data_IF_622730255557
#
_entry.id   IF_622730255557
#
_cell.length_a   1.000
_cell.length_b   1.000
_cell.length_c   1.000
_cell.angle_alpha   90.00
_cell.angle_beta   90.00
_cell.angle_gamma   90.00
#
_symmetry.space_group_name_H-M   'P 1'
#
loop_
_entity.id
_entity.type
_entity.pdbx_description
1 polymer ?
#
# COMPACT_ATOMS: atom_id res chain seq x y z
N UNK A 1 31.17 -10.79 13.49
CA UNK A 1 29.00 -11.07 12.95
C UNK A 1 29.09 -10.07 11.19
N UNK A 2 28.69 -10.33 10.23
CA UNK A 2 28.06 -10.42 9.13
C UNK A 2 26.96 -9.20 9.01
N UNK A 3 27.00 -7.92 8.43
CA UNK A 3 25.52 -6.84 8.17
C UNK A 3 24.79 -7.30 8.88
N UNK A 4 23.92 -8.22 7.34
CA UNK A 4 23.07 -8.73 7.24
C UNK A 4 22.45 -8.98 8.19
N UNK A 5 23.34 -10.49 9.15
CA UNK A 5 23.11 -10.99 10.15
C UNK A 5 22.59 -10.36 11.58
N UNK A 6 23.56 -9.34 11.26
CA UNK A 6 23.63 -8.33 12.42
C UNK A 6 21.64 -7.26 12.64
N UNK A 7 21.54 -7.12 11.24
CA UNK A 7 20.26 -6.31 11.18
C UNK A 7 19.34 -7.36 11.19
N UNK A 8 19.25 -8.34 11.01
CA UNK A 8 18.37 -8.94 11.70
C UNK A 8 18.31 -9.40 13.11
N UNK A 9 19.26 -9.65 13.57
CA UNK A 9 19.19 -9.81 15.26
C UNK A 9 18.29 -8.37 15.62
N UNK A 10 18.90 -7.34 15.08
CA UNK A 10 18.48 -6.03 15.65
C UNK A 10 16.55 -6.16 15.81
N UNK A 11 16.27 -6.46 14.97
CA UNK A 11 14.61 -7.39 13.98
C UNK A 11 14.10 -7.74 15.31
N UNK A 12 14.96 -9.07 15.09
CA UNK A 12 14.61 -9.67 16.58
C UNK A 12 14.50 -9.09 17.74
N UNK A 13 15.48 -8.78 18.72
CA UNK A 13 15.79 -8.24 20.08
C UNK A 13 14.46 -6.83 19.64
N UNK A 14 13.97 -5.98 19.07
CA UNK A 14 13.13 -5.10 19.01
C UNK A 14 11.80 -5.64 18.88
N UNK A 15 11.83 -6.86 18.40
CA UNK A 15 10.22 -7.90 17.99
C UNK A 15 10.07 -8.35 19.57
N UNK A 16 11.23 -8.98 20.25
CA UNK A 16 10.44 -9.48 21.66
C UNK A 16 10.51 -8.88 22.64
N UNK A 17 10.83 -6.99 22.51
CA UNK A 17 10.94 -6.08 23.56
C UNK A 17 9.41 -5.86 23.84
N UNK A 18 9.56 -5.75 25.03
CA UNK A 18 7.72 -5.11 25.75
C UNK A 18 8.35 -3.98 26.29
N UNK A 19 9.57 -3.28 25.86
CA UNK A 19 9.56 -1.81 26.28
C UNK A 19 11.28 -1.53 25.76
N UNK A 20 11.34 0.08 25.37
CA UNK A 20 12.00 0.71 24.44
C UNK A 20 13.20 -0.40 25.21
N UNK A 21 13.90 -0.86 23.87
CA UNK A 21 15.47 -0.98 23.80
C UNK A 21 16.99 0.26 23.40
N UNK A 22 17.47 0.23 24.51
CA UNK A 22 18.76 1.58 24.01
C UNK A 22 19.44 0.60 23.38
N UNK A 23 20.18 1.83 22.61
CA UNK A 23 21.48 1.44 21.38
C UNK A 23 22.69 0.40 22.36
N UNK A 24 23.03 0.85 23.45
CA UNK A 24 23.65 0.10 24.33
C UNK A 24 23.47 -1.54 24.41
N UNK A 25 22.43 -1.24 25.31
CA UNK A 25 21.36 -2.90 25.25
C UNK A 25 22.21 -3.67 24.14
N UNK A 26 20.97 -2.98 23.20
CA UNK A 26 21.41 -3.94 21.40
C UNK A 26 23.05 -4.11 21.22
N UNK A 27 23.52 -2.95 21.72
CA UNK A 27 25.41 -3.15 21.19
C UNK A 27 25.86 -4.51 22.02
N UNK A 28 25.50 -4.24 23.46
CA UNK A 28 26.17 -5.13 24.42
C UNK A 28 25.72 -6.57 23.48
N UNK A 29 24.40 -7.03 23.51
CA UNK A 29 23.68 -8.40 22.91
C UNK A 29 24.43 -8.55 22.15
N UNK A 30 25.02 -7.91 20.99
CA UNK A 30 25.25 -8.21 19.67
C UNK A 30 26.61 -8.09 19.95
N UNK A 31 27.36 -8.14 20.95
CA UNK A 31 29.25 -7.42 21.05
C UNK A 31 29.94 -6.49 19.89
N UNK A 32 28.52 -5.28 19.69
CA UNK A 32 29.25 -4.97 18.69
C UNK A 32 29.37 -3.38 19.21
N UNK A 33 30.09 -2.37 18.93
CA UNK A 33 29.87 -0.94 19.05
C UNK A 33 28.14 -0.18 18.64
N UNK A 34 28.29 0.54 19.92
CA UNK A 34 26.63 1.70 20.30
C UNK A 34 26.71 2.11 18.47
N UNK A 35 27.91 2.79 17.64
CA UNK A 35 28.10 3.12 16.75
C UNK A 35 27.44 2.82 15.76
N UNK A 36 27.80 1.04 15.91
CA UNK A 36 27.75 0.20 14.64
C UNK A 36 25.74 0.34 14.72
N UNK A 37 25.54 0.23 15.91
CA UNK A 37 23.90 -0.05 16.02
C UNK A 37 22.97 1.38 15.22
N UNK A 38 23.24 2.25 15.74
CA UNK A 38 22.81 3.33 15.18
C UNK A 38 22.78 3.59 13.30
N UNK A 39 24.12 3.41 13.00
CA UNK A 39 24.40 2.95 11.43
C UNK A 39 23.15 2.10 10.88
N UNK A 40 22.80 0.85 11.65
CA UNK A 40 22.05 -0.26 11.08
C UNK A 40 20.41 0.23 11.65
N UNK A 41 20.21 0.64 12.61
CA UNK A 41 18.91 1.21 12.90
C UNK A 41 18.69 2.68 11.67
N UNK A 42 19.53 3.15 11.30
CA UNK A 42 19.20 4.22 10.92
C UNK A 42 19.38 3.20 8.97
N UNK A 43 19.31 2.26 9.12
CA UNK A 43 20.06 1.30 7.55
C UNK A 43 18.27 0.47 7.57
N UNK A 44 18.02 0.03 8.81
CA UNK A 44 16.33 -0.33 8.93
C UNK A 44 15.50 0.35 8.78
N UNK A 45 15.30 1.75 9.03
CA UNK A 45 14.44 3.06 8.61
C UNK A 45 14.81 3.05 7.29
N UNK A 46 15.72 3.27 6.54
CA UNK A 46 15.76 3.60 5.19
C UNK A 46 15.52 2.99 4.34
N UNK A 47 15.38 1.48 4.67
CA UNK A 47 14.53 0.53 4.58
C UNK A 47 13.14 -0.33 5.13
N UNK A 48 12.60 1.24 5.62
CA UNK A 48 11.42 1.03 5.61
C UNK A 48 10.58 0.36 6.78
N UNK A 49 11.58 -0.21 7.68
CA UNK A 49 11.17 -0.93 9.09
C UNK A 49 10.69 -0.05 10.14
N UNK A 50 9.85 -0.47 11.09
CA UNK A 50 8.80 0.86 11.40
C UNK A 50 9.60 0.90 12.94
N UNK A 51 10.83 1.08 12.67
CA UNK A 51 11.81 1.41 13.98
C UNK A 51 11.49 2.79 14.47
N UNK A 52 10.80 2.60 15.31
CA UNK A 52 10.42 4.36 16.16
C UNK A 52 11.77 4.44 17.56
N UNK A 53 12.14 5.67 18.27
CA UNK A 53 12.83 6.05 18.93
C UNK A 53 13.70 6.77 18.65
N UNK A 54 14.71 6.97 19.54
CA UNK A 54 15.94 7.55 19.43
C UNK A 54 17.60 7.56 20.33
N UNK A 55 18.27 7.91 20.38
CA UNK A 55 19.08 8.33 20.99
C UNK A 55 18.37 9.22 22.43
N UNK A 56 19.29 7.97 23.90
CA UNK A 56 18.61 8.68 25.21
C UNK A 56 17.07 7.80 25.46
N UNK A 57 16.12 7.75 24.75
CA UNK A 57 15.11 7.14 25.06
C UNK A 57 14.76 5.42 24.75
N UNK A 58 15.49 5.35 23.59
CA UNK A 58 15.57 3.58 23.25
C UNK A 58 15.02 3.74 21.82
N UNK A 59 14.96 2.46 21.58
CA UNK A 59 13.97 1.63 20.06
C UNK A 59 13.12 1.09 20.33
N UNK A 60 11.70 1.00 19.58
CA UNK A 60 10.79 0.04 19.75
C UNK A 60 10.44 -0.54 18.52
N UNK A 61 9.95 -1.46 17.88
CA UNK A 61 9.01 -1.90 16.66
C UNK A 61 7.99 -1.37 17.02
N UNK A 62 7.20 -0.92 16.15
CA UNK A 62 6.27 -0.48 15.94
C UNK A 62 4.80 -1.46 15.86
N UNK A 63 3.86 -2.00 16.84
CA UNK A 63 3.10 -2.67 16.86
C UNK A 63 2.22 -3.01 15.65
N UNK A 64 2.29 -4.42 14.78
CA UNK A 64 1.37 -4.01 13.35
C UNK A 64 1.97 -4.44 11.90
N UNK A 65 3.48 -4.54 12.51
CA UNK A 65 4.33 -5.45 11.45
C UNK A 65 4.41 -6.22 11.18
N UNK A 66 4.60 -7.10 12.04
CA UNK A 66 4.54 -8.74 11.69
C UNK A 66 3.10 -8.97 11.71
N UNK A 67 3.08 -9.96 11.45
CA UNK A 67 0.92 -10.76 10.95
C UNK A 67 1.38 -11.94 12.18
N UNK A 68 0.74 -12.12 12.59
CA UNK A 68 0.87 -13.10 13.44
C UNK A 68 0.48 -14.40 12.39
N UNK A 69 0.76 -15.66 13.33
CA UNK A 69 0.41 -17.07 12.76
C UNK A 69 -1.15 -16.92 12.41
N UNK A 70 -1.47 -17.22 10.92
CA UNK A 70 -2.62 -16.65 10.77
C UNK A 70 -3.25 -18.83 10.31
N UNK A 71 -4.15 -18.97 10.50
CA UNK A 71 -4.08 -20.39 10.10
C UNK A 71 -5.18 -20.13 8.47
N UNK A 72 -4.95 -20.29 7.30
CA UNK A 72 -5.88 -20.21 6.49
C UNK A 72 -6.71 -21.50 6.18
N UNK A 73 -7.65 -21.84 5.37
CA UNK A 73 -8.51 -22.69 4.69
C UNK A 73 -7.56 -22.72 3.42
N UNK A 74 -8.11 -23.89 2.83
CA UNK A 74 -7.49 -24.40 1.49
C UNK A 74 -8.24 -23.36 0.40
N UNK A 75 -9.68 -23.16 0.66
CA UNK A 75 -10.95 -21.79 -0.03
C UNK A 75 -10.17 -19.87 0.60
N UNK A 76 -10.07 -19.85 1.36
CA UNK A 76 -8.88 -18.84 1.96
C UNK A 76 -7.66 -18.75 1.43
N UNK A 77 -6.80 -19.59 1.64
CA UNK A 77 -6.19 -19.57 0.80
C UNK A 77 -5.38 -19.40 -1.24
N UNK A 78 -6.70 -19.76 -1.74
CA UNK A 78 -6.90 -19.90 -3.17
C UNK A 78 -7.59 -18.59 -3.75
N UNK A 79 -8.66 -17.87 -2.84
CA UNK A 79 -9.32 -16.68 -2.52
C UNK A 79 -8.08 -15.37 -2.64
N UNK A 80 -6.91 -15.76 -1.75
CA UNK A 80 -5.68 -14.72 -1.64
C UNK A 80 -5.21 -14.86 -3.05
N UNK A 81 -4.57 -16.13 -3.59
CA UNK A 81 -4.42 -16.33 -4.90
C UNK A 81 -4.76 -15.61 -5.84
N UNK A 82 -5.68 -16.26 -6.16
CA UNK A 82 -6.87 -15.53 -7.17
C UNK A 82 -6.16 -13.96 -6.81
N UNK A 83 -6.84 -13.44 -5.92
CA UNK A 83 -7.11 -11.98 -5.69
C UNK A 83 -5.56 -11.26 -6.07
N UNK A 84 -3.92 -12.09 -5.62
CA UNK A 84 -3.02 -11.60 -6.12
C UNK A 84 -2.27 -11.60 -7.70
N UNK A 85 -3.11 -12.80 -8.22
CA UNK A 85 -3.25 -12.80 -9.64
C UNK A 85 -3.95 -12.16 -10.54
N UNK A 86 -4.80 -11.58 -9.48
CA UNK A 86 -5.46 -10.46 -10.10
C UNK A 86 -4.69 -8.94 -10.50
N UNK A 87 -3.58 -8.92 -9.67
CA UNK A 87 -2.73 -7.19 -9.49
C UNK A 87 -2.05 -7.39 -10.71
N UNK A 88 -1.63 -8.74 -11.56
CA UNK A 88 -0.60 -8.30 -12.44
C UNK A 88 -1.14 -8.20 -13.87
N UNK A 89 -2.90 -7.59 -13.62
CA UNK A 89 -3.63 -7.54 -14.83
C UNK A 89 -3.62 -5.19 -14.14
N UNK A 90 -4.00 -5.39 -13.05
CA UNK A 90 -4.83 -4.34 -12.71
C UNK A 90 -3.45 -3.64 -11.58
N UNK A 91 -3.08 -3.97 -11.29
CA UNK A 91 -2.37 -3.55 -10.03
C UNK A 91 -0.85 -2.49 -10.44
N UNK A 92 -0.57 -1.48 -10.21
CA UNK A 92 0.61 -0.32 -10.52
C UNK A 92 2.04 -1.57 -10.43
N UNK A 93 3.15 -0.93 -10.77
CA UNK A 93 4.41 -1.72 -10.33
C UNK A 93 4.26 -1.88 -8.88
N UNK A 94 4.43 -1.01 -7.91
CA UNK A 94 4.82 -1.60 -6.86
C UNK A 94 3.67 -2.49 -6.14
N UNK A 95 2.54 -2.59 -6.64
CA UNK A 95 1.39 -3.67 -6.40
C UNK A 95 1.95 -4.98 -6.56
N UNK A 96 2.28 -5.08 -7.87
CA UNK A 96 2.63 -6.18 -8.98
C UNK A 96 4.11 -6.73 -7.73
N UNK A 97 4.93 -5.83 -7.28
CA UNK A 97 6.29 -6.39 -7.02
C UNK A 97 5.97 -6.64 -5.54
N UNK A 98 5.26 -5.96 -4.69
CA UNK A 98 4.20 -6.33 -3.82
C UNK A 98 3.26 -7.56 -3.60
N UNK A 99 2.72 -8.07 -4.37
CA UNK A 99 1.98 -9.42 -4.79
C UNK A 99 3.42 -10.45 -4.94
N UNK A 100 4.15 -10.51 -5.90
CA UNK A 100 4.87 -11.64 -5.92
C UNK A 100 6.05 -11.67 -4.37
N UNK A 101 6.28 -10.48 -3.55
CA UNK A 101 6.64 -10.44 -1.93
C UNK A 101 6.00 -11.14 -0.75
N UNK A 102 4.46 -11.36 -1.45
CA UNK A 102 3.85 -11.68 -0.87
C UNK A 102 3.42 -13.48 -1.04
N UNK A 103 3.12 -13.61 -2.44
CA UNK A 103 3.37 -14.85 -2.56
C UNK A 103 4.26 -15.78 -2.36
N UNK A 104 5.77 -15.35 -2.03
CA UNK A 104 6.61 -15.88 -1.73
C UNK A 104 6.86 -15.88 -0.12
N UNK A 105 6.37 -15.04 0.25
CA UNK A 105 6.33 -15.65 2.26
C UNK A 105 5.18 -16.31 2.06
N UNK A 106 4.08 -16.64 1.49
CA UNK A 106 3.09 -17.33 2.24
C UNK A 106 3.74 -19.07 1.48
N UNK A 107 4.39 -18.97 0.54
CA UNK A 107 4.95 -20.28 -0.29
C UNK A 107 5.84 -21.02 0.80
N UNK A 108 6.70 -19.78 1.72
CA UNK A 108 7.95 -20.27 2.50
C UNK A 108 6.97 -20.61 3.61
N UNK A 109 5.55 -20.09 4.45
CA UNK A 109 5.18 -20.86 5.10
C UNK A 109 3.81 -21.27 5.31
N UNK A 110 3.65 -21.82 3.99
CA UNK A 110 2.75 -22.75 4.12
C UNK A 110 3.48 -24.46 4.12
N UNK A 111 2.66 -25.95 4.67
CA UNK A 111 2.81 -27.10 4.80
C UNK A 111 2.93 -27.51 2.71
N UNK A 112 3.36 -28.41 2.45
CA UNK A 112 3.62 -29.09 0.79
C UNK A 112 2.33 -29.23 0.47
N UNK A 113 1.08 -29.53 1.45
CA UNK A 113 -0.08 -29.76 0.01
C UNK A 113 -0.65 -28.21 -0.09
N UNK A 114 -0.24 -27.38 0.71
CA UNK A 114 -1.19 -25.81 0.48
C UNK A 114 -0.08 -25.45 -0.73
N UNK A 115 1.00 -25.53 -0.40
CA UNK A 115 2.31 -25.19 -1.61
C UNK A 115 1.72 -25.29 -2.98
N UNK A 116 1.31 -26.74 -2.70
CA UNK A 116 1.13 -27.63 -4.13
C UNK A 116 0.05 -26.65 -5.07
N UNK A 117 -0.87 -25.78 -3.86
CA UNK A 117 -1.98 -25.32 -4.31
C UNK A 117 -1.85 -24.00 -4.80
N UNK A 118 -0.50 -23.51 -4.67
CA UNK A 118 0.19 -22.15 -4.78
C UNK A 118 0.78 -22.21 -5.95
N UNK A 119 1.57 -23.42 -6.26
CA UNK A 119 2.47 -24.09 -7.44
C UNK A 119 1.64 -24.48 -8.66
N UNK A 120 0.05 -24.81 -8.44
CA UNK A 120 -0.63 -25.40 -9.21
C UNK A 120 -1.33 -24.04 -9.80
N UNK A 121 -0.74 -23.63 -11.13
CA UNK A 121 -0.86 -23.27 -12.22
C UNK A 121 -2.56 -23.46 -12.35
N UNK A 122 -3.27 -23.55 -11.27
CA UNK A 122 -5.00 -23.97 -12.12
C UNK A 122 -5.47 -22.72 -11.99
N UNK A 123 -5.21 -21.74 -10.90
CA UNK A 123 -6.21 -20.35 -11.04
C UNK A 123 -5.25 -19.46 -11.60
N UNK A 124 -5.51 -18.87 -12.54
CA UNK A 124 -4.87 -17.91 -13.42
C UNK A 124 -6.46 -16.93 -13.67
N UNK A 125 -5.44 -15.51 -14.41
CA UNK A 125 -6.26 -14.46 -13.72
C UNK A 125 -6.17 -13.81 -15.50
N UNK A 126 -7.17 -14.52 -16.54
CA UNK A 126 -7.54 -14.23 -18.01
C UNK A 126 -7.82 -12.66 -18.09
N UNK A 127 -6.89 -12.22 -19.09
CA UNK A 127 -7.41 -11.27 -20.07
C UNK A 127 -6.70 -9.81 -20.10
N UNK A 128 -6.80 -8.86 -20.79
CA UNK A 128 -5.53 -8.23 -21.42
C UNK A 128 -5.60 -7.32 -20.25
N UNK A 129 -4.15 -6.95 -19.83
CA UNK A 129 -3.90 -6.17 -18.92
C UNK A 129 -4.52 -4.35 -19.10
N UNK A 130 -5.22 -3.66 -17.87
CA UNK A 130 -5.40 -2.31 -18.34
C UNK A 130 -4.64 -1.41 -19.14
N UNK A 131 -4.71 -1.23 -19.86
CA UNK A 131 -3.63 0.03 -21.03
C UNK A 131 -3.30 0.70 -19.41
N UNK A 132 -1.74 0.63 -19.32
CA UNK A 132 -1.02 1.81 -18.43
C UNK A 132 -1.30 3.30 -19.53
N UNK A 133 -2.05 3.62 -18.71
CA UNK A 133 -2.27 4.73 -19.24
C UNK A 133 -0.89 5.80 -18.92
N UNK A 134 -0.23 5.44 -20.03
CA UNK A 134 1.29 6.57 -19.58
C UNK A 134 1.82 7.40 -19.03
N UNK A 135 0.61 8.30 -18.72
CA UNK A 135 0.71 9.97 -18.23
C UNK A 135 0.64 9.42 -16.35
N UNK A 136 0.18 8.83 -16.03
CA UNK A 136 -0.37 8.34 -14.08
C UNK A 136 0.68 6.85 -14.07
N UNK A 137 1.35 7.28 -12.24
CA UNK A 137 1.34 6.50 -11.44
C UNK A 137 0.28 6.33 -10.76
N UNK A 138 -0.26 5.53 -10.58
CA UNK A 138 -1.07 5.27 -9.61
C UNK A 138 -0.48 4.95 -8.51
N UNK A 139 0.76 4.47 -8.24
CA UNK A 139 1.17 4.71 -6.68
C UNK A 139 1.55 5.90 -6.38
N UNK A 140 1.51 7.05 -7.08
CA UNK A 140 1.39 8.53 -6.96
C UNK A 140 0.00 8.50 -5.63
N UNK A 141 -0.88 8.09 -6.73
CA UNK A 141 -2.62 8.12 -6.17
C UNK A 141 -2.90 7.49 -5.03
N UNK A 142 -2.36 5.95 -4.68
CA UNK A 142 -2.52 5.64 -3.66
C UNK A 142 -1.80 6.01 -2.89
N UNK A 143 -0.21 6.73 -2.68
CA UNK A 143 0.26 7.41 -1.93
C UNK A 143 -0.72 8.81 -0.63
N UNK A 144 -1.13 9.55 -2.35
CA UNK A 144 -2.26 10.93 -1.83
C UNK A 144 -3.03 10.97 -1.41
N UNK A 145 -3.76 9.54 -1.26
CA UNK A 145 -4.60 9.03 -0.45
C UNK A 145 -4.75 8.87 0.96
N UNK A 146 -3.60 7.80 1.47
CA UNK A 146 -2.87 7.41 2.52
C UNK A 146 -2.49 8.75 3.09
N UNK A 147 -1.67 9.40 2.76
CA UNK A 147 -1.22 10.55 2.83
C UNK A 147 -2.00 11.96 2.97
N UNK A 148 -3.52 11.38 2.84
CA UNK A 148 -4.16 13.01 2.38
C UNK A 148 -3.62 14.39 1.69
N UNK A 149 -2.70 13.97 0.71
CA UNK A 149 -2.36 15.10 -0.25
C UNK A 149 -2.87 14.77 -1.87
N UNK A 150 -3.75 16.69 -1.86
CA UNK A 150 -3.80 16.98 -2.60
C UNK A 150 -3.37 17.08 -3.90
N UNK A 151 -3.63 16.62 -5.16
CA UNK A 151 -2.90 15.72 -6.13
C UNK A 151 -3.43 17.54 -7.44
N UNK A 152 -2.69 17.55 -8.38
CA UNK A 152 -2.84 18.61 -9.04
C UNK A 152 -3.51 17.67 -10.53
N UNK A 153 -4.35 17.84 -11.35
CA UNK A 153 -4.73 16.65 -12.15
C UNK A 153 -4.96 17.59 -13.73
N UNK A 154 -4.26 17.35 -14.60
CA UNK A 154 -4.81 17.68 -16.14
C UNK A 154 -5.44 16.46 -16.83
N UNK A 155 -6.39 16.86 -17.30
CA UNK A 155 -7.43 15.95 -16.98
C UNK A 155 -8.54 16.54 -18.28
N UNK A 156 -8.53 15.16 -19.46
CA UNK A 156 -9.60 15.81 -20.68
C UNK A 156 -10.97 14.57 -20.14
N UNK A 157 -12.07 15.71 -20.32
CA UNK A 157 -13.26 14.72 -20.42
C UNK A 157 -14.08 13.85 -21.53
N UNK A 158 -15.15 13.77 -21.79
CA UNK A 158 -16.06 12.47 -22.49
C UNK A 158 -15.96 13.64 -23.55
N UNK A 159 -16.40 14.91 -23.64
CA UNK A 159 -16.81 15.52 -25.01
C UNK A 159 -14.92 16.14 -25.44
N UNK A 160 -13.99 15.69 -24.70
CA UNK A 160 -12.65 16.03 -25.47
C UNK A 160 -12.14 17.02 -24.54
N UNK A 161 -12.54 18.23 -23.14
CA UNK A 161 -12.68 19.43 -23.20
C UNK A 161 -10.90 19.17 -21.78
N UNK A 162 -10.14 19.49 -22.33
CA UNK A 162 -9.02 19.51 -21.21
C UNK A 162 -9.40 20.60 -20.05
N UNK A 163 -8.94 20.14 -18.80
CA UNK A 163 -9.06 21.13 -17.73
C UNK A 163 -7.94 20.85 -16.69
N UNK A 164 -7.24 21.95 -16.09
CA UNK A 164 -6.60 21.56 -14.92
C UNK A 164 -7.71 21.44 -13.78
N UNK A 165 -6.79 20.79 -12.63
CA UNK A 165 -7.89 20.85 -11.18
C UNK A 165 -7.29 19.91 -10.16
N UNK A 166 -7.39 20.97 -9.11
CA UNK A 166 -6.98 20.34 -7.69
C UNK A 166 -8.06 19.62 -7.13
N UNK A 167 -7.77 18.61 -6.79
CA UNK A 167 -8.68 17.04 -6.01
C UNK A 167 -8.06 16.68 -4.74
N UNK A 168 -8.87 16.72 -4.37
CA UNK A 168 -8.55 15.71 -2.77
C UNK A 168 -8.88 13.96 -3.03
N UNK A 169 -8.12 13.27 -3.62
CA UNK A 169 -8.54 11.80 -3.73
C UNK A 169 -8.87 11.01 -2.15
N UNK A 170 -9.61 10.52 -2.28
CA UNK A 170 -10.19 9.87 -1.07
C UNK A 170 -10.08 8.39 -1.35
N UNK A 171 -10.46 7.34 -2.79
CA UNK A 171 -10.47 6.27 -3.39
C UNK A 171 -9.72 5.69 -4.38
N UNK A 172 -9.07 4.77 -4.84
CA UNK A 172 -9.04 4.28 -6.18
C UNK A 172 -9.48 3.07 -6.48
N UNK A 173 -10.45 2.87 -7.52
CA UNK A 173 -11.15 1.96 -8.07
C UNK A 173 -10.13 1.12 -9.09
N UNK A 174 -10.06 -0.18 -9.05
CA UNK A 174 -9.65 -0.67 -10.09
C UNK A 174 -10.78 -1.55 -10.90
N UNK A 175 -11.19 -1.54 -12.06
CA UNK A 175 -12.24 -2.21 -12.88
C UNK A 175 -10.81 -2.51 -13.53
N UNK A 176 -11.65 -3.51 -14.33
CA UNK A 176 -10.96 -4.68 -15.55
C UNK A 176 -9.93 -3.72 -16.74
N UNK A 177 -10.40 -3.02 -17.26
CA UNK A 177 -9.90 -2.06 -18.12
C UNK A 177 -9.20 -0.06 -18.01
N UNK A 178 -9.67 -0.45 -16.89
CA UNK A 178 -9.05 1.43 -16.22
C UNK A 178 -9.21 1.21 -14.62
N UNK A 179 -8.73 2.56 -14.08
CA UNK A 179 -8.71 2.52 -12.76
C UNK A 179 -9.33 4.04 -12.77
N UNK A 180 -10.57 4.21 -11.73
CA UNK A 180 -11.03 5.23 -11.31
C UNK A 180 -10.41 5.63 -9.76
N UNK A 181 -10.06 7.02 -10.11
CA UNK A 181 -9.42 7.81 -8.98
C UNK A 181 -11.05 8.96 -8.24
N UNK A 182 -11.56 8.64 -7.34
CA UNK A 182 -12.73 9.12 -6.16
C UNK A 182 -12.20 10.07 -5.59
N UNK A 183 -12.50 11.63 -6.37
CA UNK A 183 -11.85 12.40 -5.43
C UNK A 183 -12.85 13.83 -4.96
N UNK A 184 -12.64 15.00 -4.42
CA UNK A 184 -13.44 15.70 -3.74
C UNK A 184 -12.51 16.65 -4.94
N UNK A 185 -13.16 17.37 -6.18
CA UNK A 185 -12.77 18.15 -7.24
C UNK A 185 -12.83 19.84 -6.38
N UNK A 186 -11.98 20.46 -6.33
CA UNK A 186 -12.00 21.60 -5.85
C UNK A 186 -12.50 22.71 -6.70
N UNK A 187 -12.85 22.65 -8.07
CA UNK A 187 -13.42 22.91 -8.98
C UNK A 187 -14.41 23.04 -8.99
N UNK A 188 -15.01 22.18 -9.18
CA UNK A 188 -16.93 21.54 -8.72
C UNK A 188 -17.09 21.76 -7.59
N UNK A 189 -16.74 21.68 -6.66
CA UNK A 189 -17.08 21.60 -5.02
C UNK A 189 -18.25 19.99 -4.76
N UNK A 190 -17.38 18.81 -5.33
CA UNK A 190 -17.98 18.13 -5.37
C UNK A 190 -17.53 16.23 -5.85
N UNK A 191 -18.21 15.95 -5.30
CA UNK A 191 -16.86 14.13 -5.94
C UNK A 191 -17.28 13.89 -6.96
N UNK A 192 -16.34 13.35 -7.36
CA UNK A 192 -16.08 13.42 -9.14
C UNK A 192 -15.14 11.82 -9.23
N UNK A 193 -15.68 11.32 -10.69
CA UNK A 193 -14.84 10.25 -10.82
C UNK A 193 -13.67 10.64 -12.05
N UNK A 194 -12.64 10.25 -11.99
CA UNK A 194 -11.63 10.65 -12.86
C UNK A 194 -10.76 9.15 -13.18
N UNK A 195 -11.11 8.79 -14.60
CA UNK A 195 -10.45 7.60 -15.35
C UNK A 195 -9.40 8.11 -15.40
N UNK A 196 -8.26 7.24 -15.19
CA UNK A 196 -6.92 6.84 -15.18
C UNK A 196 -6.36 7.49 -16.50
N UNK A 197 -6.92 6.26 -17.73
CA UNK A 197 -7.09 6.36 -19.20
C UNK A 197 -7.28 7.81 -19.70
N UNK A 198 -7.85 8.87 -19.21
CA UNK A 198 -8.19 10.46 -19.53
C UNK A 198 -7.24 11.15 -18.77
N UNK A 199 -6.28 10.82 -17.94
CA UNK A 199 -5.51 11.66 -16.99
C UNK A 199 -4.22 11.70 -17.48
N UNK A 200 -3.96 13.50 -18.13
CA UNK A 200 -2.87 13.31 -19.29
C UNK A 200 -1.56 13.97 -18.52
N UNK A 201 -1.68 14.30 -16.91
CA UNK A 201 -0.81 14.57 -16.66
C UNK A 201 -1.41 14.67 -14.59
N UNK A 202 -0.79 13.90 -14.15
CA UNK A 202 -0.82 14.34 -12.49
C UNK A 202 -0.16 14.27 -11.53
N UNK A 203 0.50 15.54 -10.51
CA UNK A 203 1.23 15.72 -10.16
C UNK A 203 0.87 16.03 -8.27
N UNK A 204 1.43 15.62 -7.54
CA UNK A 204 1.86 15.76 -5.95
C UNK A 204 1.46 17.59 -6.08
N UNK A 205 1.21 18.29 -5.37
CA UNK A 205 0.84 19.47 -4.73
C UNK A 205 1.64 20.30 -3.63
N UNK A 206 2.34 18.80 -2.55
CA UNK A 206 2.87 19.38 -1.64
C UNK A 206 1.67 19.97 -0.52
N UNK A 207 0.36 20.02 -1.00
CA UNK A 207 -1.08 20.49 0.05
C UNK A 207 -1.61 20.10 0.54
N UNK A 208 -2.48 19.56 1.81
CA UNK A 208 -2.64 18.47 2.41
C UNK A 208 -4.53 18.90 3.06
N UNK A 209 -4.94 17.95 3.02
CA UNK A 209 -6.52 17.68 3.89
C UNK A 209 -6.22 16.70 4.47
N UNK A 210 -5.50 16.81 5.79
CA UNK A 210 -5.86 16.32 6.66
C UNK A 210 -6.48 16.44 7.54
N UNK A 211 -6.66 14.47 8.03
CA UNK A 211 -8.17 14.15 8.88
C UNK A 211 -9.51 14.79 8.35
N UNK A 212 -9.59 14.84 6.65
CA UNK A 212 -10.98 15.35 6.24
C UNK A 212 -11.00 13.75 5.39
N UNK A 213 -10.12 12.97 4.99
CA UNK A 213 -10.54 12.42 4.16
C UNK A 213 -11.45 10.85 5.15
N UNK A 214 -11.41 10.57 5.87
CA UNK A 214 -12.88 9.81 6.06
C UNK A 214 -14.17 10.44 5.98
N UNK A 215 -14.16 11.49 6.42
CA UNK A 215 -15.74 12.10 5.95
C UNK A 215 -16.15 12.11 4.66
N UNK A 216 -15.08 13.04 3.61
CA UNK A 216 -14.70 12.46 2.29
C UNK A 216 -15.54 11.02 1.56
N UNK A 217 -14.82 9.86 2.27
CA UNK A 217 -15.36 8.79 1.54
C UNK A 217 -16.96 8.34 2.25
N UNK A 218 -16.72 8.45 3.28
CA UNK A 218 -18.42 8.94 4.21
C UNK A 218 -19.65 9.27 2.95
N UNK A 219 -19.06 10.67 2.99
CA UNK A 219 -20.01 11.07 2.15
C UNK A 219 -19.74 10.43 0.67
N UNK A 220 -19.11 9.56 -0.06
CA UNK A 220 -18.97 9.14 -1.69
C UNK A 220 -19.74 7.66 -1.27
N UNK A 221 -19.56 6.83 0.37
CA UNK A 221 -20.38 6.20 -0.27
C UNK A 221 -22.04 5.89 0.34
N UNK A 222 -22.17 6.99 1.11
CA UNK A 222 -23.76 7.06 1.42
C UNK A 222 -24.84 7.75 0.02
N UNK A 223 -23.68 8.79 -1.07
CA UNK A 223 -24.18 9.04 -1.87
C UNK A 223 -24.63 7.54 -3.10
N UNK A 224 -23.53 6.36 -2.52
CA UNK A 224 -24.18 5.17 -3.75
C UNK A 224 -25.37 4.73 -3.42
N UNK A 225 -25.36 4.71 -1.65
CA UNK A 225 -26.06 3.67 -1.29
C UNK A 225 -27.58 4.33 -1.60
N UNK A 226 -27.81 5.77 -1.70
CA UNK A 226 -29.50 6.49 -2.08
C UNK A 226 -29.61 6.10 -3.63
N UNK A 227 -28.71 6.05 -4.77
CA UNK A 227 -28.52 5.89 -5.62
C UNK A 227 -29.34 4.26 -6.05
N UNK A 228 -28.39 3.22 -5.09
CA UNK A 228 -29.05 2.30 -5.86
C UNK A 228 -30.51 1.42 -4.88
N UNK A 229 -31.04 2.51 -4.11
CA UNK A 229 -32.16 2.29 -3.61
C UNK A 229 -33.22 2.78 -4.67
N UNK A 230 -32.83 3.83 -5.34
CA UNK A 230 -33.73 4.59 -6.26
C UNK A 230 -33.98 3.69 -7.47
N UNK A 231 -33.02 2.96 -8.09
CA UNK A 231 -32.55 2.23 -9.19
C UNK A 231 -33.84 1.02 -9.25
N UNK A 232 -34.37 0.66 -8.07
CA UNK A 232 -34.65 -0.89 -7.44
C UNK A 232 -36.51 -0.34 -7.10
N UNK A 233 -37.09 0.52 -7.43
CA UNK A 233 -37.82 1.11 -7.33
C UNK A 233 -38.61 1.32 -8.96
#
# INVERSE_FOLDING_TARGET
>A
MRKASRLFEIIQILRLAKKPVTAAVIAERLEVTVRSVYRDIVALQAMRVPIEGGRGIGYILRPGFDLPPLMFSIEEMEAIVLSLALLERTGDHELKLAAKRVSAKIAGAVPPPLRQTLDANALHAWGFAAPSAAAIDLALVRRAIRDEEKLDLSYRDELGRATERIIRPIALIYYSETANIVAWCELRQAIRNFRSDRIEGCEATGLWFKGKGDGLRQIWVNGWQVNAQADAH
#
